data_IF_120626754941
#
_entry.id   IF_120626754941
#
_cell.length_a   1.000
_cell.length_b   1.000
_cell.length_c   1.000
_cell.angle_alpha   90.00
_cell.angle_beta   90.00
_cell.angle_gamma   90.00
#
_symmetry.space_group_name_H-M   'P 1'
#
loop_
_entity.id
_entity.type
_entity.pdbx_description
1 polymer ?
#
# COMPACT_ATOMS: atom_id res chain seq x y z
N UNK A 1 -15.95 -0.33 -29.07
CA UNK A 1 -15.84 1.04 -28.25
C UNK A 1 -16.89 0.37 -27.13
N UNK A 2 -16.85 -0.61 -26.26
CA UNK A 2 -17.62 -1.33 -25.09
C UNK A 2 -17.77 -0.48 -24.16
N UNK A 3 -19.03 -0.33 -23.96
CA UNK A 3 -19.62 0.99 -22.51
C UNK A 3 -18.80 -0.41 -21.17
N UNK A 4 -18.38 0.05 -20.45
CA UNK A 4 -17.90 -0.52 -19.16
C UNK A 4 -19.40 -0.34 -18.26
N UNK A 5 -20.63 -1.38 -18.96
CA UNK A 5 -21.60 -1.80 -18.46
C UNK A 5 -22.09 -2.55 -17.20
N UNK A 6 -21.14 -1.98 -16.33
CA UNK A 6 -21.01 -3.48 -15.03
C UNK A 6 -20.64 -2.67 -13.87
N UNK A 7 -22.28 -1.59 -13.34
CA UNK A 7 -22.24 -1.65 -12.03
C UNK A 7 -22.55 -2.95 -11.56
N UNK A 8 -21.56 -3.76 -11.03
CA UNK A 8 -21.99 -4.81 -9.97
C UNK A 8 -22.23 -4.41 -8.67
N UNK A 9 -22.84 -4.26 -8.06
CA UNK A 9 -23.17 -3.55 -6.60
C UNK A 9 -21.95 -4.08 -5.85
N UNK A 10 -21.51 -3.39 -5.47
CA UNK A 10 -19.81 -3.57 -4.50
C UNK A 10 -20.35 -3.65 -3.17
N UNK A 11 -20.74 -4.45 -2.75
CA UNK A 11 -21.08 -5.44 -1.44
C UNK A 11 -20.53 -4.31 -0.60
N UNK A 12 -21.07 -3.71 0.53
CA UNK A 12 -20.67 -2.99 1.61
C UNK A 12 -20.61 -3.76 2.68
N UNK A 13 -19.32 -4.10 2.90
CA UNK A 13 -19.25 -4.76 4.38
C UNK A 13 -19.77 -4.39 5.80
N UNK A 14 -19.84 -5.11 6.44
CA UNK A 14 -20.19 -4.27 7.57
C UNK A 14 -19.56 -2.96 8.27
N UNK A 15 -18.55 -2.59 7.54
CA UNK A 15 -17.65 -1.31 7.41
C UNK A 15 -17.71 -0.43 6.72
N UNK A 16 -18.56 -0.77 5.92
CA UNK A 16 -18.69 0.32 4.51
C UNK A 16 -17.63 0.26 3.62
N UNK A 17 -16.48 -0.89 3.29
CA UNK A 17 -15.44 -1.32 2.52
C UNK A 17 -16.19 -1.94 1.20
N UNK A 18 -15.44 -1.93 -0.13
CA UNK A 18 -15.77 -2.41 -1.31
C UNK A 18 -15.09 -3.31 -1.66
N UNK A 19 -15.83 -4.73 -1.50
CA UNK A 19 -14.74 -6.00 -2.06
C UNK A 19 -14.70 -6.39 -3.27
N UNK A 20 -13.76 -6.74 -4.16
CA UNK A 20 -12.89 -7.42 -5.05
C UNK A 20 -12.85 -8.84 -5.16
N UNK A 21 -13.33 -9.64 -5.46
CA UNK A 21 -13.11 -11.37 -5.46
C UNK A 21 -12.34 -11.59 -6.53
N UNK A 22 -12.57 -10.92 -7.34
CA UNK A 22 -11.50 -11.01 -8.75
C UNK A 22 -9.83 -10.47 -8.42
N UNK A 23 -10.15 -9.60 -8.00
CA UNK A 23 -8.60 -8.91 -7.63
C UNK A 23 -8.32 -9.37 -6.20
N UNK A 24 -8.40 -9.99 -5.38
CA UNK A 24 -8.49 -10.31 -3.88
C UNK A 24 -8.37 -9.11 -3.33
N UNK A 25 -8.90 -8.17 -3.72
CA UNK A 25 -8.64 -6.49 -2.83
C UNK A 25 -9.63 -6.10 -2.00
N UNK A 26 -10.25 -5.05 -1.32
CA UNK A 26 -10.85 -4.28 -0.43
C UNK A 26 -10.73 -2.91 -0.47
N UNK A 27 -11.42 -2.53 -0.71
CA UNK A 27 -11.51 -0.95 -0.86
C UNK A 27 -12.04 -0.34 -0.08
N UNK A 28 -11.25 0.42 1.28
CA UNK A 28 -12.33 0.88 2.25
C UNK A 28 -11.78 2.72 2.47
N UNK A 29 -12.85 3.06 3.13
CA UNK A 29 -12.41 4.69 3.70
C UNK A 29 -12.03 5.18 4.80
N UNK A 30 -10.97 5.51 4.68
CA UNK A 30 -10.01 5.82 6.01
C UNK A 30 -9.59 7.23 5.99
N UNK A 31 -9.86 8.24 6.66
CA UNK A 31 -9.74 9.78 6.39
C UNK A 31 -10.52 10.53 5.70
N UNK A 32 -11.10 10.16 4.84
CA UNK A 32 -12.03 11.04 3.52
C UNK A 32 -11.46 10.16 2.47
N UNK A 33 -10.14 9.37 2.83
CA UNK A 33 -9.46 9.03 1.32
C UNK A 33 -10.01 7.32 0.97
N UNK A 34 -9.68 7.03 -0.22
CA UNK A 34 -10.20 5.44 -0.98
C UNK A 34 -8.87 4.80 -0.36
N UNK A 35 -8.79 3.86 -0.06
CA UNK A 35 -7.94 2.66 0.74
C UNK A 35 -8.00 1.20 -0.16
N UNK A 36 -6.91 0.97 -0.12
CA UNK A 36 -6.85 -0.26 -0.74
C UNK A 36 -6.65 -1.69 0.25
N UNK A 37 -6.81 -2.58 0.21
CA UNK A 37 -6.00 -3.51 1.10
C UNK A 37 -6.05 -4.88 0.56
N UNK A 38 -5.24 -5.82 0.72
CA UNK A 38 -5.13 -7.39 0.34
C UNK A 38 -6.70 -7.97 1.03
N UNK A 39 -7.62 -8.83 0.15
CA UNK A 39 -8.63 -9.14 1.19
C UNK A 39 -8.22 -10.99 1.86
N UNK A 40 -7.31 -10.99 1.95
CA UNK A 40 -7.07 -12.20 2.16
C UNK A 40 -6.18 -12.24 3.85
N UNK A 41 -5.77 -11.45 3.38
CA UNK A 41 -4.70 -10.66 5.18
C UNK A 41 -5.51 -9.03 5.84
N UNK A 42 -5.71 -8.56 4.91
CA UNK A 42 -6.66 -6.82 5.42
C UNK A 42 -5.49 -6.29 5.80
N UNK A 43 -4.11 -6.43 4.65
CA UNK A 43 -3.34 -5.42 4.91
C UNK A 43 -3.66 -4.41 3.79
N UNK A 44 -2.95 -3.06 4.30
CA UNK A 44 -3.44 -1.62 3.13
C UNK A 44 -2.13 -2.16 2.54
N UNK A 45 -2.25 -1.88 1.29
CA UNK A 45 -1.66 -1.91 0.29
C UNK A 45 -1.19 -0.35 0.11
N UNK A 46 0.32 -0.12 -0.02
CA UNK A 46 1.21 1.25 0.41
C UNK A 46 -0.05 1.84 -0.93
N UNK A 47 0.90 3.69 -1.40
CA UNK A 47 0.08 3.96 -2.64
C UNK A 47 1.64 3.69 -3.47
N UNK A 48 1.99 4.22 -4.67
CA UNK A 48 3.25 4.05 -5.33
C UNK A 48 4.48 5.40 -4.70
N UNK A 49 3.83 6.30 -4.03
CA UNK A 49 4.30 7.75 -3.21
C UNK A 49 4.63 6.90 -1.98
N UNK A 50 3.80 6.42 -1.26
CA UNK A 50 4.17 5.98 0.01
C UNK A 50 5.14 4.77 -0.24
N UNK A 51 5.41 4.17 -1.31
CA UNK A 51 6.22 3.23 -1.53
C UNK A 51 7.79 3.82 -1.76
N UNK A 52 7.27 4.69 -2.43
CA UNK A 52 8.45 5.62 -2.73
C UNK A 52 9.36 6.48 -1.81
N UNK A 53 8.81 6.91 -1.02
CA UNK A 53 8.84 7.51 0.59
C UNK A 53 9.50 6.59 1.15
N UNK A 54 9.19 5.13 1.37
CA UNK A 54 9.73 4.37 2.55
C UNK A 54 10.57 4.14 1.75
N UNK A 55 11.10 3.37 0.35
CA UNK A 55 12.51 3.10 0.26
C UNK A 55 13.56 4.59 0.14
N UNK A 56 13.43 5.83 -0.39
CA UNK A 56 13.95 6.51 0.10
C UNK A 56 14.87 6.94 1.60
N UNK A 57 13.64 7.01 2.51
CA UNK A 57 14.05 6.39 3.81
C UNK A 57 14.95 5.81 4.09
N UNK A 58 14.88 3.92 3.63
CA UNK A 58 15.37 3.12 3.52
C UNK A 58 16.63 3.26 3.07
N UNK A 59 16.74 3.90 2.02
CA UNK A 59 18.42 3.77 1.37
C UNK A 59 19.21 4.95 1.88
N UNK A 60 18.28 6.17 2.40
CA UNK A 60 19.49 7.20 3.44
C UNK A 60 19.99 6.38 4.88
N UNK A 61 18.63 5.44 5.37
CA UNK A 61 19.76 4.94 6.76
C UNK A 61 20.85 4.04 6.01
N UNK A 62 20.42 2.96 5.50
CA UNK A 62 21.52 2.27 4.86
C UNK A 62 22.99 2.70 4.36
N UNK A 63 22.93 4.22 4.00
CA UNK A 63 24.20 4.75 3.50
C UNK A 63 24.58 5.34 5.19
N UNK A 64 24.09 5.51 5.85
CA UNK A 64 23.92 6.15 7.22
C UNK A 64 25.21 5.33 8.17
N UNK A 65 24.18 3.84 8.31
CA UNK A 65 24.68 2.25 8.40
C UNK A 65 25.94 2.09 7.96
N UNK A 66 26.39 2.52 6.27
CA UNK A 66 27.32 1.90 5.88
C UNK A 66 28.92 2.47 6.31
N UNK A 67 28.42 4.20 6.33
CA UNK A 67 29.17 4.71 6.61
C UNK A 67 29.61 4.65 8.22
N UNK A 68 28.95 4.07 8.94
CA UNK A 68 29.39 4.39 10.19
C UNK A 68 30.01 2.77 10.85
N UNK A 69 29.50 1.41 10.02
CA UNK A 69 30.33 0.60 9.38
C UNK A 69 32.05 0.69 9.30
N UNK A 70 32.12 1.98 8.07
CA UNK A 70 33.45 2.10 7.62
C UNK A 70 34.49 3.09 8.39
N UNK A 71 33.85 3.77 9.23
CA UNK A 71 34.44 4.52 10.17
C UNK A 71 34.88 3.59 11.71
N UNK A 72 34.24 2.52 12.11
CA UNK A 72 34.18 1.61 12.90
C UNK A 72 35.12 0.35 12.59
N UNK A 73 35.61 0.35 11.26
CA UNK A 73 36.60 -0.26 10.21
C UNK A 73 38.02 0.09 10.24
N UNK A 74 37.85 1.56 10.07
CA UNK A 74 39.06 2.56 10.32
C UNK A 74 39.54 2.78 11.43
N UNK A 75 39.00 2.19 12.43
CA UNK A 75 39.44 2.50 13.83
C UNK A 75 40.33 1.39 14.75
#
# INVERSE_FOLDING_TARGET
MGLLTGRKEVRSDRGGGLQSEILGLTLQVEGGQLRLYESATGRRLPTPMEEKEVRQAAEAELERLRAEMERLRER
#
